data_IF_186849360483
#
_entry.id   IF_186849360483
#
_cell.length_a   1.000
_cell.length_b   1.000
_cell.length_c   1.000
_cell.angle_alpha   90.00
_cell.angle_beta   90.00
_cell.angle_gamma   90.00
#
_symmetry.space_group_name_H-M   'P 1'
#
loop_
_entity.id
_entity.type
_entity.pdbx_description
1 polymer ?
#
# COMPACT_ATOMS: atom_id res chain seq x y z
N UNK A 1 25.12 2.66 14.28
CA UNK A 1 24.28 1.35 14.35
C UNK A 1 22.94 1.73 14.23
N UNK A 2 22.68 2.90 15.50
CA UNK A 2 21.16 3.30 14.87
C UNK A 2 20.18 2.85 13.87
N UNK A 3 21.05 3.67 12.32
CA UNK A 3 20.72 3.95 11.30
C UNK A 3 20.22 2.12 10.78
N UNK A 4 20.64 1.37 10.62
CA UNK A 4 20.44 0.25 10.38
C UNK A 4 19.54 -0.76 11.40
N UNK A 5 19.22 -0.41 12.36
CA UNK A 5 17.90 -0.72 13.35
C UNK A 5 17.21 0.11 13.16
N UNK A 6 17.25 0.82 12.06
CA UNK A 6 15.92 1.69 11.73
C UNK A 6 15.45 1.37 10.39
N UNK A 7 16.24 0.53 9.56
CA UNK A 7 16.06 -0.08 8.51
C UNK A 7 15.05 -1.41 8.08
N UNK A 8 15.79 -2.52 9.69
CA UNK A 8 15.58 -3.41 10.13
C UNK A 8 14.16 -3.54 10.34
N UNK A 9 14.00 -2.55 10.99
CA UNK A 9 12.51 -2.41 12.12
C UNK A 9 11.61 -2.03 10.87
N UNK A 10 11.96 -0.91 10.01
CA UNK A 10 11.11 -0.82 8.83
C UNK A 10 10.62 -2.10 7.87
N UNK A 11 11.73 -2.80 8.03
CA UNK A 11 11.30 -3.78 6.76
C UNK A 11 10.57 -4.52 7.62
N UNK A 12 10.33 -5.21 8.69
CA UNK A 12 9.73 -5.99 9.63
C UNK A 12 8.51 -5.39 9.82
N UNK A 13 8.24 -4.39 10.12
CA UNK A 13 7.11 -3.56 9.48
C UNK A 13 6.45 -4.42 8.24
N UNK A 14 6.78 -3.79 7.17
CA UNK A 14 6.57 -3.78 6.09
C UNK A 14 6.07 -4.83 5.65
N UNK A 15 6.88 -6.03 6.22
CA UNK A 15 6.69 -7.86 5.92
C UNK A 15 5.29 -7.80 6.99
N UNK A 16 5.01 -7.74 7.81
CA UNK A 16 3.62 -7.57 8.84
C UNK A 16 2.79 -6.90 8.07
N UNK A 17 2.61 -5.90 7.35
CA UNK A 17 1.84 -4.91 6.94
C UNK A 17 1.61 -5.79 5.92
N UNK A 18 2.76 -6.36 4.96
CA UNK A 18 2.09 -7.04 3.50
C UNK A 18 1.42 -8.11 3.79
N UNK A 19 1.99 -8.98 4.85
CA UNK A 19 1.09 -10.16 4.94
C UNK A 19 -0.55 -9.65 6.04
N UNK A 20 -0.67 -8.54 6.37
CA UNK A 20 -1.79 -8.90 6.60
C UNK A 20 -3.38 -8.26 6.07
N UNK A 21 -2.09 -7.36 4.97
CA UNK A 21 -3.35 -6.32 3.81
C UNK A 21 -3.82 -7.28 2.75
N UNK A 22 -3.51 -8.71 2.56
CA UNK A 22 -4.20 -9.82 1.44
C UNK A 22 -5.50 -10.15 2.49
N UNK A 23 -5.33 -10.23 4.05
CA UNK A 23 -6.31 -10.99 4.39
C UNK A 23 -6.98 -9.97 5.04
N UNK A 24 -7.00 -8.23 5.12
CA UNK A 24 -8.05 -6.98 5.43
C UNK A 24 -8.62 -6.68 4.10
N UNK A 25 -8.07 -7.18 2.80
CA UNK A 25 -8.23 -6.54 1.59
C UNK A 25 -9.46 -7.84 1.38
N UNK A 26 -9.18 -8.83 1.55
CA UNK A 26 -10.51 -10.01 1.14
C UNK A 26 -11.63 -9.81 1.86
N UNK A 27 -11.59 -9.65 3.39
CA UNK A 27 -12.42 -9.19 4.23
C UNK A 27 -13.44 -8.16 3.97
N UNK A 28 -12.87 -7.02 3.36
CA UNK A 28 -13.20 -5.84 3.06
C UNK A 28 -13.76 -5.84 1.54
N UNK A 29 -13.20 -6.63 0.62
CA UNK A 29 -14.10 -6.62 -0.58
C UNK A 29 -15.12 -7.95 -0.33
N UNK A 30 -15.52 -8.87 0.58
CA UNK A 30 -16.56 -9.72 0.69
C UNK A 30 -17.38 -8.93 1.59
N UNK A 31 -16.98 -7.56 2.08
CA UNK A 31 -18.15 -6.86 2.60
C UNK A 31 -18.60 -5.84 1.35
N UNK A 32 -17.82 -5.31 0.92
CA UNK A 32 -17.91 -4.47 0.60
C UNK A 32 -19.20 -4.79 -0.84
N UNK A 33 -18.91 -6.34 -1.23
CA UNK A 33 -20.06 -7.04 -2.14
C UNK A 33 -21.51 -6.46 -1.75
N UNK A 34 -21.32 -6.60 -0.61
CA UNK A 34 -22.79 -6.50 0.24
C UNK A 34 -23.53 -5.07 0.57
N UNK A 35 -22.57 -4.17 0.38
CA UNK A 35 -22.95 -2.97 0.76
C UNK A 35 -23.89 -2.57 -0.40
N UNK A 36 -24.97 -1.80 0.04
CA UNK A 36 -25.80 -0.75 -0.66
C UNK A 36 -25.41 0.80 -1.02
N UNK A 37 -24.44 0.35 -2.45
CA UNK A 37 -23.87 1.42 -2.87
C UNK A 37 -24.04 1.55 -4.27
N UNK A 38 -24.05 2.46 -4.80
CA UNK A 38 -23.59 2.98 -6.05
C UNK A 38 -22.27 2.03 -6.83
N UNK A 39 -22.91 1.41 -7.90
CA UNK A 39 -21.45 0.64 -8.76
C UNK A 39 -20.12 1.11 -9.25
N UNK A 40 -20.14 2.42 -9.46
CA UNK A 40 -19.11 3.72 -9.52
C UNK A 40 -18.58 3.32 -8.22
N UNK A 41 -18.90 4.23 -6.74
CA UNK A 41 -18.65 4.17 -5.63
C UNK A 41 -18.10 2.60 -5.05
N UNK A 42 -18.53 1.46 -5.88
CA UNK A 42 -17.99 0.08 -5.41
C UNK A 42 -16.79 -0.34 -6.29
N UNK A 43 -16.77 0.42 -7.20
CA UNK A 43 -15.54 0.15 -8.02
C UNK A 43 -14.21 1.00 -7.74
N UNK A 44 -14.47 2.09 -7.15
CA UNK A 44 -13.70 2.95 -6.46
C UNK A 44 -13.16 2.49 -5.15
N UNK A 45 -13.74 1.83 -4.01
CA UNK A 45 -13.78 1.67 -3.41
C UNK A 45 -12.80 -0.03 -3.16
N UNK A 46 -13.07 -0.63 -4.12
CA UNK A 46 -12.01 -2.08 -4.79
C UNK A 46 -11.14 -1.59 -5.13
N UNK A 47 -10.97 -0.58 -5.84
CA UNK A 47 -9.55 -0.24 -6.16
C UNK A 47 -8.40 0.63 -5.35
N UNK A 48 -9.15 1.45 -4.31
CA UNK A 48 -8.49 1.51 -3.32
C UNK A 48 -7.99 1.16 -2.07
N UNK A 49 -8.92 -0.11 -1.75
CA UNK A 49 -8.15 -1.66 -1.07
C UNK A 49 -7.33 -2.36 -1.91
N UNK A 50 -7.76 -2.24 -3.02
CA UNK A 50 -6.05 -3.46 -4.08
C UNK A 50 -5.22 -2.33 -3.80
N UNK A 51 -4.97 -1.37 -3.98
CA UNK A 51 -4.03 -0.26 -4.97
C UNK A 51 -3.20 0.48 -3.64
N UNK A 52 -3.58 0.88 -2.75
CA UNK A 52 -3.20 1.36 -1.52
C UNK A 52 -1.56 1.06 -1.45
N UNK A 53 -1.44 -0.56 -1.26
CA UNK A 53 0.21 -0.72 -0.67
C UNK A 53 0.97 -0.64 -2.24
N UNK A 54 0.54 -0.73 -3.30
CA UNK A 54 1.50 -0.86 -4.71
C UNK A 54 2.05 0.93 -4.72
N UNK A 55 0.90 1.84 -3.94
CA UNK A 55 1.22 3.07 -4.22
C UNK A 55 2.81 3.85 -4.33
N UNK A 56 2.62 3.22 -2.59
CA UNK A 56 3.82 3.52 -1.57
C UNK A 56 5.28 3.08 -2.62
N UNK A 57 5.32 1.63 -2.79
CA UNK A 57 6.64 1.44 -3.39
C UNK A 57 6.56 1.77 -4.86
N UNK A 58 5.97 2.25 -6.12
CA UNK A 58 6.17 2.84 -7.11
C UNK A 58 6.29 4.41 -7.05
N UNK A 59 6.18 5.43 -5.57
CA UNK A 59 6.13 6.27 -5.27
C UNK A 59 7.56 6.71 -5.57
N UNK A 60 8.40 5.33 -4.41
CA UNK A 60 9.71 5.19 -4.47
C UNK A 60 10.55 5.53 -5.51
N UNK A 61 10.22 4.39 -6.35
CA UNK A 61 10.81 4.53 -7.66
C UNK A 61 10.86 5.70 -8.82
N UNK A 62 9.61 6.24 -8.63
CA UNK A 62 9.05 7.41 -9.59
C UNK A 62 10.24 8.52 -8.74
N UNK A 63 10.26 8.62 -7.17
CA UNK A 63 10.85 9.96 -6.63
C UNK A 63 12.55 8.94 -7.07
N UNK A 64 12.85 8.01 -6.96
CA UNK A 64 14.56 7.92 -7.22
C UNK A 64 14.73 7.97 -8.68
N UNK A 65 14.22 8.23 -9.85
CA UNK A 65 14.54 8.73 -10.81
C UNK A 65 15.01 10.30 -11.09
N UNK A 66 15.02 11.64 -10.23
CA UNK A 66 14.88 12.65 -10.11
C UNK A 66 16.58 12.69 -9.80
N UNK A 67 17.38 13.00 -10.96
CA UNK A 67 19.07 13.01 -10.69
C UNK A 67 18.68 14.59 -9.76
N UNK A 68 19.42 14.59 -8.89
CA UNK A 68 20.04 15.81 -8.36
C UNK A 68 20.97 16.62 -9.21
N UNK A 69 20.09 17.53 -9.49
CA UNK A 69 21.04 18.75 -10.58
C UNK A 69 22.08 19.67 -9.84
N UNK A 70 22.55 19.10 -8.72
CA UNK A 70 23.15 20.44 -7.82
C UNK A 70 24.74 19.26 -7.37
N UNK A 71 25.35 18.65 -7.90
CA UNK A 71 26.95 18.39 -7.61
C UNK A 71 27.63 18.36 -8.86
#
# INVERSE_FOLDING_TARGET
MMARAGFVFANVLFFMLMLIWPVLSLAALFVLRGKPIKDTARALWALVITAIPLLGALAFFIAADEPDSAA
#
